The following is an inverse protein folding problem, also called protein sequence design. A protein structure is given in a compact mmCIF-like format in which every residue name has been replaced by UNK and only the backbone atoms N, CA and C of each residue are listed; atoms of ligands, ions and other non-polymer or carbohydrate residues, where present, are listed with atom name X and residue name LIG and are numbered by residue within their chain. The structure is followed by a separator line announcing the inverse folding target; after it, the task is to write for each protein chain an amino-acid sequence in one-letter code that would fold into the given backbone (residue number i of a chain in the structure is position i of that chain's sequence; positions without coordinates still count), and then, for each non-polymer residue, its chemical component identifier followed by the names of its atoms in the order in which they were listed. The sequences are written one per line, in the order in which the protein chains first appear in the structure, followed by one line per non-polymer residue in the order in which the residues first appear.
data_IF_116123715888
#
_entry.id   IF_116123715888
#
_cell.length_a   1.000
_cell.length_b   1.000
_cell.length_c   1.000
_cell.angle_alpha   90.00
_cell.angle_beta   90.00
_cell.angle_gamma   90.00
#
_symmetry.space_group_name_H-M   'P 1'
#
loop_
_entity.id
_entity.type
_entity.pdbx_description
1 polymer ?
#
# COMPACT_ATOMS: atom_id res chain seq x y z
N UNK A 1 -17.72 -26.79 -19.87
CA UNK A 1 -16.44 -25.75 -18.88
C UNK A 1 -17.07 -24.96 -17.62
N UNK A 2 -16.35 -25.05 -16.40
CA UNK A 2 -16.95 -24.43 -15.48
C UNK A 2 -16.91 -23.10 -15.47
N UNK A 3 -16.17 -22.04 -15.97
CA UNK A 3 -16.76 -20.94 -16.24
C UNK A 3 -16.39 -20.93 -18.15
N UNK A 4 -16.74 -19.69 -18.66
CA UNK A 4 -17.25 -19.29 -19.78
C UNK A 4 -16.32 -17.87 -20.24
N UNK A 5 -15.11 -18.38 -21.33
CA UNK A 5 -14.03 -18.02 -21.54
C UNK A 5 -14.67 -16.53 -22.89
N UNK A 6 -14.12 -15.51 -22.55
CA UNK A 6 -14.25 -14.94 -24.12
C UNK A 6 -13.32 -13.94 -24.67
N UNK A 7 -13.41 -13.51 -25.60
CA UNK A 7 -11.90 -12.96 -26.30
C UNK A 7 -11.22 -11.62 -25.07
N UNK A 8 -11.96 -11.25 -23.96
CA UNK A 8 -11.70 -9.81 -23.60
C UNK A 8 -12.40 -10.16 -21.57
N UNK A 9 -12.41 -10.81 -21.57
CA UNK A 9 -13.11 -11.48 -20.56
C UNK A 9 -13.41 -12.90 -19.55
N UNK A 10 -13.00 -13.36 -18.76
CA UNK A 10 -13.60 -15.21 -18.01
C UNK A 10 -14.81 -14.59 -17.31
N UNK A 11 -15.89 -15.53 -17.43
CA UNK A 11 -17.29 -15.12 -16.55
C UNK A 11 -16.30 -16.40 -15.67
N UNK A 12 -16.64 -16.72 -14.20
CA UNK A 12 -16.70 -17.63 -13.22
C UNK A 12 -17.81 -18.26 -13.27
N UNK A 13 -18.95 -18.82 -14.38
CA UNK A 13 -20.22 -19.48 -14.21
C UNK A 13 -20.49 -20.12 -15.80
N UNK A 14 -20.86 -21.21 -15.98
CA UNK A 14 -21.08 -22.02 -16.65
C UNK A 14 -21.92 -21.77 -17.42
N UNK A 15 -21.92 -21.48 -19.21
CA UNK A 15 -22.91 -21.09 -20.13
C UNK A 15 -23.56 -22.00 -20.51
N UNK A 16 -24.37 -23.81 -19.66
CA UNK A 16 -24.95 -24.09 -20.30
C UNK A 16 -26.28 -24.10 -20.27
N UNK A 17 -27.16 -23.05 -19.27
CA UNK A 17 -28.24 -22.58 -19.58
C UNK A 17 -28.43 -21.12 -20.58
N UNK A 18 -27.07 -20.98 -21.34
CA UNK A 18 -27.33 -19.78 -22.43
C UNK A 18 -27.75 -18.55 -21.84
N UNK A 19 -27.35 -18.18 -20.56
CA UNK A 19 -27.56 -17.23 -19.86
C UNK A 19 -26.43 -15.86 -19.38
N UNK A 20 -24.95 -16.64 -19.82
CA UNK A 20 -23.97 -15.93 -19.06
C UNK A 20 -23.91 -14.96 -20.95
N UNK A 21 -23.36 -13.38 -20.38
CA UNK A 21 -23.19 -12.72 -21.51
C UNK A 21 -22.26 -11.60 -21.62
N UNK A 22 -21.43 -10.81 -22.01
CA UNK A 22 -20.18 -10.49 -22.20
C UNK A 22 -20.22 -9.31 -20.96
N UNK A 23 -19.40 -9.05 -20.26
CA UNK A 23 -19.41 -8.07 -18.95
C UNK A 23 -18.97 -6.65 -19.15
N UNK A 24 -18.87 -6.42 -20.84
CA UNK A 24 -18.86 -5.36 -21.10
C UNK A 24 -19.95 -4.40 -21.49
N UNK A 25 -21.18 -5.54 -22.00
CA UNK A 25 -22.51 -5.47 -22.90
C UNK A 25 -23.85 -5.27 -22.13
N UNK A 26 -23.40 -6.21 -21.02
CA UNK A 26 -24.77 -6.78 -20.63
C UNK A 26 -24.72 -6.57 -18.28
N UNK A 27 -25.77 -6.51 -18.16
CA UNK A 27 -25.22 -7.12 -16.55
C UNK A 27 -25.57 -7.79 -16.08
N UNK A 28 -24.64 -8.52 -14.90
CA UNK A 28 -23.99 -9.72 -14.36
C UNK A 28 -25.15 -10.51 -13.44
N UNK A 29 -26.29 -9.63 -13.40
CA UNK A 29 -27.03 -10.19 -12.35
C UNK A 29 -27.30 -11.94 -11.93
N UNK A 30 -27.40 -12.38 -12.71
CA UNK A 30 -27.41 -13.76 -13.04
C UNK A 30 -25.85 -14.80 -12.22
N UNK A 31 -24.68 -13.51 -12.09
CA UNK A 31 -23.89 -14.58 -11.09
C UNK A 31 -24.03 -14.15 -9.63
N UNK A 32 -24.95 -13.02 -9.04
CA UNK A 32 -25.07 -12.82 -7.65
C UNK A 32 -26.40 -11.74 -7.88
N UNK A 33 -27.05 -11.84 -6.79
CA UNK A 33 -28.30 -11.39 -6.51
C UNK A 33 -27.98 -9.58 -6.53
N UNK A 34 -29.07 -8.50 -7.42
CA UNK A 34 -28.88 -6.97 -7.47
C UNK A 34 -28.55 -6.00 -6.57
N UNK A 35 -28.92 -6.71 -5.15
CA UNK A 35 -28.78 -5.80 -3.87
C UNK A 35 -27.24 -6.06 -3.50
N UNK A 36 -26.23 -7.43 -3.49
CA UNK A 36 -25.54 -7.56 -3.56
C UNK A 36 -24.48 -6.38 -4.76
N UNK A 37 -24.81 -6.09 -5.64
CA UNK A 37 -24.20 -4.75 -6.44
C UNK A 37 -24.36 -3.66 -6.03
N UNK A 38 -25.28 -3.34 -5.42
CA UNK A 38 -25.79 -2.06 -4.61
C UNK A 38 -24.92 -2.23 -3.21
N UNK A 39 -24.85 -3.37 -2.93
CA UNK A 39 -24.33 -3.39 -1.79
C UNK A 39 -22.48 -3.18 -1.95
N UNK A 40 -22.00 -3.63 -3.09
CA UNK A 40 -20.79 -3.10 -3.55
C UNK A 40 -20.44 -1.47 -4.03
N UNK A 41 -21.53 -0.95 -4.53
CA UNK A 41 -21.27 0.35 -5.06
C UNK A 41 -21.62 1.34 -3.61
N UNK A 42 -22.24 0.63 -2.78
CA UNK A 42 -22.27 1.34 -1.52
C UNK A 42 -21.04 1.63 -0.43
N UNK A 43 -20.01 0.53 -0.94
CA UNK A 43 -19.34 0.09 -0.15
C UNK A 43 -17.99 0.97 -0.98
N UNK A 44 -17.44 1.27 -2.23
CA UNK A 44 -16.85 1.61 -3.14
C UNK A 44 -17.19 3.38 -2.61
N UNK A 45 -18.56 3.43 -2.45
CA UNK A 45 -19.03 5.14 -2.08
C UNK A 45 -18.22 5.30 -0.98
N UNK A 46 -18.27 4.66 -0.08
CA UNK A 46 -17.74 4.79 1.72
C UNK A 46 -16.02 5.18 1.36
N UNK A 47 -15.97 3.77 0.58
CA UNK A 47 -14.32 4.19 0.57
C UNK A 47 -13.81 5.28 -0.48
N UNK A 48 -14.72 6.20 -1.33
CA UNK A 48 -14.04 7.34 -2.20
C UNK A 48 -14.45 8.55 -0.58
N UNK A 49 -15.78 8.53 0.18
CA UNK A 49 -16.48 9.35 0.92
C UNK A 49 -14.77 9.90 1.75
N UNK A 50 -14.44 8.51 2.22
CA UNK A 50 -13.07 8.28 3.29
C UNK A 50 -12.03 8.48 2.94
N UNK A 51 -11.65 8.11 1.78
CA UNK A 51 -10.24 8.31 1.19
C UNK A 51 -10.03 9.63 0.69
N UNK A 52 -10.84 10.32 -0.34
CA UNK A 52 -10.56 11.80 -0.56
C UNK A 52 -10.05 12.42 0.60
N UNK A 53 -10.96 13.02 1.68
CA UNK A 53 -10.59 13.55 2.24
C UNK A 53 -9.18 13.24 3.36
N UNK A 54 -8.99 11.95 3.56
CA UNK A 54 -8.11 11.81 4.67
C UNK A 54 -6.39 11.54 4.17
N UNK A 55 -6.90 11.18 2.66
CA UNK A 55 -5.74 11.45 1.55
C UNK A 55 -5.41 12.98 1.36
N UNK A 56 -6.21 13.65 1.54
CA UNK A 56 -6.11 15.06 1.21
C UNK A 56 -5.53 15.89 2.08
N UNK A 57 -5.77 15.36 3.62
CA UNK A 57 -5.42 16.31 4.49
C UNK A 57 -3.68 15.68 4.76
N UNK A 58 -3.95 14.26 4.33
CA UNK A 58 -2.35 13.91 4.92
C UNK A 58 -1.32 14.91 3.92
N UNK A 59 -1.86 14.83 2.72
CA UNK A 59 -0.72 15.53 1.90
C UNK A 59 -0.97 17.00 2.04
N UNK A 60 -1.99 17.63 2.16
CA UNK A 60 -2.01 19.51 2.92
C UNK A 60 -1.14 19.53 4.15
N UNK A 61 -0.85 19.12 5.07
CA UNK A 61 -0.77 19.12 6.52
C UNK A 61 1.17 18.99 6.26
N UNK A 62 1.31 18.11 5.43
CA UNK A 62 2.83 17.47 5.40
C UNK A 62 3.42 18.69 4.33
N UNK A 63 2.59 19.58 3.56
CA UNK A 63 3.22 20.13 2.77
C UNK A 63 3.06 22.04 3.37
N UNK A 64 2.50 21.80 4.57
CA UNK A 64 2.22 23.35 5.09
C UNK A 64 3.43 23.19 6.35
N UNK A 65 3.62 22.26 6.83
CA UNK A 65 5.04 22.13 8.11
C UNK A 65 5.99 21.43 7.69
N UNK A 66 6.57 22.58 7.46
CA UNK A 66 8.05 22.06 7.37
C UNK A 66 9.03 21.40 8.34
N UNK A 67 8.35 21.16 9.58
CA UNK A 67 8.93 20.29 10.40
C UNK A 67 9.00 18.67 10.11
N UNK A 68 7.35 18.18 9.16
CA UNK A 68 7.20 16.75 8.48
C UNK A 68 8.13 16.46 7.25
N UNK A 69 9.20 17.55 6.91
CA UNK A 69 9.96 17.32 5.57
C UNK A 69 11.03 16.62 5.81
N UNK A 70 10.52 15.07 6.35
CA UNK A 70 11.57 14.06 6.88
C UNK A 70 11.67 12.92 5.75
N UNK A 71 12.46 12.32 5.62
CA UNK A 71 12.56 10.81 4.99
C UNK A 71 11.33 10.14 4.74
N UNK A 72 11.00 9.88 6.11
CA UNK A 72 10.08 9.13 6.66
C UNK A 72 8.41 9.40 5.75
N UNK A 73 8.23 11.08 5.82
CA UNK A 73 7.34 11.66 5.47
C UNK A 73 7.30 11.60 3.78
N UNK A 74 8.41 11.84 3.04
CA UNK A 74 8.13 11.83 1.32
C UNK A 74 7.20 10.51 0.87
N UNK A 75 7.88 9.35 1.64
CA UNK A 75 7.23 8.22 1.42
C UNK A 75 5.97 7.75 1.55
N UNK A 76 5.30 8.79 3.06
CA UNK A 76 4.04 8.51 3.21
C UNK A 76 3.24 10.06 2.13
N UNK A 77 3.63 11.18 1.69
CA UNK A 77 3.70 11.69 0.23
C UNK A 77 3.26 11.12 -0.84
N UNK A 78 4.29 10.05 -0.78
CA UNK A 78 4.31 9.24 -2.36
C UNK A 78 2.93 8.18 -1.78
N UNK A 79 2.58 7.56 -1.09
CA UNK A 79 1.46 6.71 -0.51
C UNK A 79 0.76 7.49 -0.79
N UNK A 80 0.25 8.88 -0.08
CA UNK A 80 -0.78 9.77 -0.72
C UNK A 80 -1.43 9.81 -1.84
N UNK A 81 -0.39 10.39 -2.69
CA UNK A 81 -0.72 10.58 -3.63
C UNK A 81 -1.19 9.32 -4.79
N UNK A 82 -0.37 8.45 -4.68
CA UNK A 82 -0.79 7.45 -5.41
C UNK A 82 -2.23 7.30 -4.80
N UNK A 83 -2.40 7.36 -4.03
CA UNK A 83 -4.47 6.67 -3.55
C UNK A 83 -4.85 7.71 -3.76
N UNK A 84 -4.66 9.17 -4.13
CA UNK A 84 -5.90 9.78 -4.83
C UNK A 84 -5.96 9.03 -6.02
N UNK A 85 -4.89 8.99 -7.55
CA UNK A 85 -5.24 7.89 -8.48
C UNK A 85 -5.92 6.80 -8.37
N UNK A 86 -5.95 5.73 -7.03
CA UNK A 86 -6.61 4.91 -7.55
C UNK A 86 -8.08 5.29 -7.20
N UNK A 87 -8.31 6.30 -5.98
CA UNK A 87 -9.73 6.88 -5.72
C UNK A 87 -10.36 7.92 -7.06
N UNK A 88 -10.12 8.62 -7.23
CA UNK A 88 -9.74 9.28 -8.45
C UNK A 88 -10.61 8.42 -9.56
N UNK A 89 -9.57 7.18 -10.01
CA UNK A 89 -9.89 7.23 -11.36
C UNK A 89 -10.48 5.34 -11.46
N UNK A 90 -9.96 4.86 -10.25
CA UNK A 90 -10.17 3.28 -10.34
C UNK A 90 -11.41 3.19 -9.19
N UNK A 91 -11.60 3.85 -8.18
CA UNK A 91 -12.69 3.50 -7.06
C UNK A 91 -13.99 4.19 -7.76
N UNK A 92 -13.65 5.26 -8.91
CA UNK A 92 -15.09 5.94 -9.27
C UNK A 92 -15.66 5.30 -10.40
N UNK A 93 -14.38 4.45 -11.17
CA UNK A 93 -15.04 3.52 -12.06
C UNK A 93 -15.73 2.27 -11.49
N UNK A 94 -15.21 1.57 -10.30
CA UNK A 94 -15.84 0.39 -9.83
C UNK A 94 -16.78 1.04 -9.22
N UNK A 95 -17.10 1.91 -8.63
CA UNK A 95 -17.97 2.65 -7.85
C UNK A 95 -19.42 2.06 -9.08
N UNK A 96 -19.41 3.12 -9.72
CA UNK A 96 -20.54 3.32 -11.37
C UNK A 96 -20.20 2.20 -11.98
N UNK A 97 -19.35 0.98 -12.01
CA UNK A 97 -20.03 -0.02 -12.68
C UNK A 97 -20.31 -1.46 -11.98
N UNK A 98 -20.16 -0.71 -10.63
CA UNK A 98 -20.75 -1.70 -9.12
C UNK A 98 -23.02 -1.23 -9.42
N UNK A 99 -22.88 0.05 -9.39
CA UNK A 99 -24.13 0.36 -9.62
C UNK A 99 -25.48 0.34 -10.94
N UNK A 100 -24.28 -0.20 -11.88
CA UNK A 100 -24.97 -0.98 -13.76
C UNK A 100 -25.31 -2.61 -13.31
N UNK A 101 -24.34 -2.96 -12.46
CA UNK A 101 -24.05 -4.33 -12.32
C UNK A 101 -22.84 -5.31 -13.56
N UNK A 102 -22.10 -4.03 -14.32
CA UNK A 102 -21.57 -4.24 -15.57
C UNK A 102 -20.89 -2.79 -15.90
N UNK A 103 -19.16 -3.78 -16.41
CA UNK A 103 -18.47 -2.64 -17.09
C UNK A 103 -19.19 -1.59 -17.87
N UNK A 104 -19.99 -0.85 -17.82
CA UNK A 104 -20.64 0.27 -18.77
C UNK A 104 -19.26 0.65 -19.64
N UNK A 105 -18.13 1.07 -19.09
CA UNK A 105 -17.07 1.87 -20.01
C UNK A 105 -16.65 0.85 -20.51
N UNK A 106 -16.64 -0.27 -20.61
CA UNK A 106 -16.09 -1.21 -21.86
C UNK A 106 -14.83 -1.53 -21.12
N UNK A 107 -14.10 -2.19 -22.30
CA UNK A 107 -12.57 -2.36 -22.03
C UNK A 107 -12.03 -1.24 -21.67
N UNK A 108 -11.99 -0.22 -22.50
CA UNK A 108 -11.31 0.83 -21.95
C UNK A 108 -11.16 1.72 -20.33
N UNK A 109 -12.36 1.80 -19.77
CA UNK A 109 -12.73 1.50 -18.49
C UNK A 109 -11.86 0.43 -17.11
N UNK A 110 -11.93 -0.63 -17.79
CA UNK A 110 -11.61 -1.71 -17.15
C UNK A 110 -10.14 -1.52 -17.04
N UNK A 111 -9.27 -1.48 -18.03
CA UNK A 111 -7.57 -1.01 -18.06
C UNK A 111 -7.46 0.50 -17.48
N UNK A 112 -8.28 0.83 -17.40
CA UNK A 112 -8.22 2.59 -16.52
C UNK A 112 -8.25 1.78 -14.87
N UNK A 113 -9.41 1.42 -14.31
CA UNK A 113 -9.62 0.52 -13.15
C UNK A 113 -8.40 -0.12 -12.68
N UNK A 114 -8.03 -0.92 -13.62
CA UNK A 114 -6.95 -2.42 -13.71
C UNK A 114 -5.48 -1.51 -12.77
N UNK A 115 -5.57 -0.41 -13.64
CA UNK A 115 -4.18 -0.03 -14.31
C UNK A 115 -3.82 0.76 -12.72
N UNK A 116 -4.92 1.94 -12.75
CA UNK A 116 -4.30 2.60 -11.10
C UNK A 116 -5.10 1.86 -10.07
N UNK A 117 -5.95 0.36 -9.91
CA UNK A 117 -5.87 0.10 -8.68
C UNK A 117 -4.15 -0.53 -8.49
N UNK A 118 -3.99 -1.13 -9.40
CA UNK A 118 -2.33 -1.85 -9.82
C UNK A 118 -1.51 -0.69 -9.28
N UNK A 119 -1.47 0.17 -9.98
CA UNK A 119 -0.59 1.05 -9.80
C UNK A 119 -0.17 1.81 -8.24
N UNK A 120 -1.65 2.16 -7.69
CA UNK A 120 -1.41 2.17 -6.63
C UNK A 120 -1.57 1.41 -5.51
N UNK A 121 -1.69 0.05 -5.67
CA UNK A 121 -1.40 -0.91 -4.45
C UNK A 121 0.64 -1.36 -4.59
N UNK A 122 0.75 -1.65 -5.86
CA UNK A 122 2.54 -1.22 -6.01
C UNK A 122 3.17 -0.14 -5.74
N UNK A 123 2.83 1.35 -5.84
CA UNK A 123 3.52 2.05 -5.04
C UNK A 123 3.31 1.90 -3.73
N UNK A 124 2.27 1.43 -3.00
CA UNK A 124 1.77 0.96 -1.61
C UNK A 124 2.70 0.16 -1.20
N UNK A 125 3.14 -0.66 -1.94
CA UNK A 125 3.98 -2.31 -1.35
C UNK A 125 5.77 -1.46 -1.53
N UNK A 126 6.14 -1.13 -2.41
CA UNK A 126 7.36 -0.67 -2.81
C UNK A 126 8.00 0.16 -1.69
N UNK A 127 6.64 1.47 -1.29
CA UNK A 127 7.02 1.91 -0.17
C UNK A 127 7.32 1.62 0.97
N UNK A 128 6.29 0.59 1.31
CA UNK A 128 6.70 -0.39 2.75
C UNK A 128 8.35 -1.01 2.66
N UNK A 129 8.27 -1.35 1.11
CA UNK A 129 9.77 -2.04 1.23
C UNK A 129 10.96 -0.96 1.62
N UNK A 130 10.68 0.47 1.06
CA UNK A 130 11.84 1.16 1.49
C UNK A 130 11.50 1.62 2.27
N UNK A 131 10.83 1.80 3.27
CA UNK A 131 10.38 2.50 4.73
C UNK A 131 10.99 0.93 5.37
N UNK A 132 11.31 0.34 5.34
CA UNK A 132 11.58 -1.03 6.17
C UNK A 132 12.89 -1.34 5.88
N UNK A 133 13.91 -0.76 4.97
CA UNK A 133 14.84 -0.69 4.47
C UNK A 133 15.68 0.61 4.87
N UNK A 134 15.07 1.62 4.96
CA UNK A 134 15.23 2.92 5.79
C UNK A 134 15.64 2.46 7.25
N UNK A 135 14.37 2.30 8.05
CA UNK A 135 14.23 1.78 9.54
C UNK A 135 15.29 0.92 10.16
N UNK A 136 15.73 -0.34 8.89
CA UNK A 136 16.91 -1.01 9.01
C UNK A 136 18.44 -0.46 9.11
N UNK A 137 18.74 0.68 7.99
CA UNK A 137 19.71 1.46 7.76
C UNK A 137 19.93 2.32 9.11
N UNK A 138 18.81 3.16 9.44
CA UNK A 138 19.08 3.86 10.18
C UNK A 138 19.00 3.23 12.00
N UNK A 139 18.70 2.44 12.25
CA UNK A 139 18.52 1.95 13.34
C UNK A 139 19.29 1.13 13.36
N UNK A 140 19.72 -0.05 13.01
CA UNK A 140 20.81 -1.20 12.83
C UNK A 140 22.31 -0.91 12.71
N UNK A 141 22.14 0.51 12.05
CA UNK A 141 23.47 1.26 11.33
C UNK A 141 24.78 0.08 10.73
N UNK A 142 23.63 -0.91 9.83
CA UNK A 142 24.96 -2.20 9.23
C UNK A 142 26.42 -1.24 8.82
N UNK A 143 26.43 -0.37 8.95
CA UNK A 143 27.25 0.84 7.77
C UNK A 143 27.84 2.21 8.98
N UNK A 144 28.57 2.38 9.47
CA UNK A 144 28.92 3.05 10.41
C UNK A 144 28.82 4.64 10.21
N UNK A 145 29.48 4.97 9.06
CA UNK A 145 29.06 6.37 8.29
C UNK A 145 27.83 6.82 7.50
N UNK A 146 27.35 5.84 7.19
CA UNK A 146 25.81 6.19 6.54
C UNK A 146 24.68 6.61 6.95
N UNK A 147 24.32 8.56 6.40
CA UNK A 147 23.35 8.87 6.73
C UNK A 147 22.53 8.75 5.84
N UNK A 148 21.06 8.35 6.17
CA UNK A 148 19.60 8.47 5.53
C UNK A 148 19.47 9.92 5.23
N UNK A 149 19.52 10.23 3.31
CA UNK A 149 19.42 11.84 4.04
C UNK A 149 18.29 11.96 2.81
N UNK A 150 17.77 13.78 2.47
CA UNK A 150 16.49 13.75 1.39
C UNK A 150 16.76 12.87 -0.05
N UNK A 151 18.45 13.09 -0.46
CA UNK A 151 18.60 12.25 -1.23
C UNK A 151 18.00 11.00 -1.89
N UNK A 152 18.20 10.12 -0.57
CA UNK A 152 17.92 8.72 -0.55
C UNK A 152 16.54 9.08 -0.47
N UNK A 153 15.75 9.58 0.03
CA UNK A 153 14.83 9.61 0.19
C UNK A 153 14.02 9.88 -1.35
N UNK A 154 14.04 10.31 -1.99
CA UNK A 154 13.82 10.90 -3.63
C UNK A 154 14.16 9.85 -4.20
N UNK A 155 15.08 8.93 -4.20
CA UNK A 155 15.68 8.18 -4.98
C UNK A 155 14.90 6.73 -4.42
N UNK A 156 14.29 6.79 -3.37
CA UNK A 156 13.24 5.47 -2.92
C UNK A 156 12.04 5.67 -3.66
N UNK A 157 11.30 7.18 -3.44
CA UNK A 157 9.97 7.46 -4.35
C UNK A 157 10.03 7.30 -5.59
N UNK A 158 11.67 7.67 -6.56
CA UNK A 158 11.69 7.36 -7.81
C UNK A 158 11.84 5.71 -8.20
N UNK A 159 12.15 4.98 -7.25
CA UNK A 159 12.37 3.20 -7.07
C UNK A 159 10.87 2.95 -7.30
N UNK A 160 10.13 2.91 -6.19
CA UNK A 160 8.79 2.57 -6.01
C UNK A 160 7.65 2.79 -7.11
N UNK A 161 8.18 4.41 -8.10
CA UNK A 161 7.14 4.04 -9.36
C UNK A 161 7.35 3.56 -10.12
N UNK A 162 9.24 3.35 -10.08
CA UNK A 162 9.90 2.80 -11.41
C UNK A 162 9.14 0.92 -10.92
N UNK A 163 8.87 0.95 -10.03
CA UNK A 163 8.69 -0.98 -9.87
C UNK A 163 6.98 -0.99 -10.08
N UNK A 164 6.76 0.00 -9.49
CA UNK A 164 5.17 0.22 -9.57
C UNK A 164 4.09 -0.04 -11.02
N UNK A 165 5.35 0.81 -11.88
CA UNK A 165 5.11 0.79 -13.21
C UNK A 165 5.59 -0.68 -13.70
N UNK A 166 6.37 -0.99 -13.27
CA UNK A 166 6.99 -2.09 -13.83
C UNK A 166 5.97 -3.08 -13.78
N UNK A 167 4.92 -3.23 -13.18
CA UNK A 167 3.90 -4.09 -12.86
C UNK A 167 2.62 -4.03 -13.56
N UNK A 168 2.72 -2.56 -13.12
CA UNK A 168 1.11 -1.84 -14.02
C UNK A 168 0.86 -1.58 -15.00
N UNK A 169 2.10 -1.26 -15.63
CA UNK A 169 2.15 -0.79 -17.24
C UNK A 169 2.32 -1.92 -18.37
N UNK A 170 3.10 -3.07 -18.13
CA UNK A 170 3.06 -4.18 -19.18
C UNK A 170 1.42 -4.70 -19.71
N UNK A 171 0.39 -4.80 -18.64
CA UNK A 171 -0.93 -5.14 -19.22
C UNK A 171 -1.39 -4.49 -20.50
N UNK A 172 -0.92 -2.94 -20.30
CA UNK A 172 -1.60 -2.12 -21.12
C UNK A 172 -0.67 -2.13 -22.77
N UNK A 173 0.31 -2.98 -23.08
CA UNK A 173 1.46 -2.63 -23.76
C UNK A 173 1.61 -4.76 -24.02
N UNK A 174 0.45 -5.21 -23.78
CA UNK A 174 0.51 -6.74 -24.40
C UNK A 174 1.24 -7.95 -23.46
N UNK A 175 1.72 -7.13 -22.37
CA UNK A 175 2.12 -8.56 -21.63
C UNK A 175 1.32 -8.75 -20.63
N UNK A 176 0.47 -9.77 -20.17
CA UNK A 176 -0.84 -9.83 -20.02
C UNK A 176 -2.09 -8.55 -20.62
N UNK A 177 -3.07 -8.85 -19.48
CA UNK A 177 -4.07 -8.05 -19.52
C UNK A 177 -4.81 -7.92 -18.42
N UNK A 178 -5.49 -6.47 -18.70
CA UNK A 178 -6.88 -6.71 -17.34
C UNK A 178 -7.54 -6.99 -17.69
N UNK A 179 -8.44 -7.66 -17.37
CA UNK A 179 -9.85 -8.32 -17.34
C UNK A 179 -10.88 -7.92 -16.20
N UNK A 180 -11.91 -7.97 -16.19
CA UNK A 180 -13.24 -8.05 -15.11
C UNK A 180 -13.02 -9.44 -13.97
N UNK A 181 -13.07 -9.16 -13.10
CA UNK A 181 -12.55 -10.02 -11.85
C UNK A 181 -14.19 -10.20 -10.82
N UNK A 182 -14.11 -11.82 -10.11
CA UNK A 182 -15.21 -11.69 -9.51
C UNK A 182 -16.58 -11.59 -10.02
N UNK A 183 -17.67 -10.78 -9.66
CA UNK A 183 -18.97 -10.39 -10.15
C UNK A 183 -18.73 -9.56 -11.24
N UNK A 184 -17.34 -9.17 -11.45
CA UNK A 184 -17.83 -8.35 -12.80
C UNK A 184 -17.62 -6.54 -12.61
N UNK A 185 -17.43 -6.52 -11.66
CA UNK A 185 -17.47 -4.96 -11.18
C UNK A 185 -15.81 -4.30 -11.19
N UNK A 186 -15.00 -5.00 -11.03
CA UNK A 186 -13.63 -4.47 -10.36
C UNK A 186 -12.67 -5.42 -11.65
N UNK A 187 -11.16 -4.50 -12.23
CA UNK A 187 -10.55 -5.46 -13.10
C UNK A 187 -9.33 -5.55 -12.53
N UNK A 188 -8.69 -6.77 -12.57
CA UNK A 188 -7.34 -7.39 -11.98
C UNK A 188 -6.34 -7.59 -13.67
N UNK A 189 -5.50 -8.38 -12.85
CA UNK A 189 -4.78 -8.68 -14.05
C UNK A 189 -4.96 -10.58 -14.76
N UNK A 190 -5.78 -10.89 -15.40
CA UNK A 190 -5.72 -12.31 -15.76
C UNK A 190 -4.71 -12.86 -15.69
N UNK A 191 -5.25 -13.81 -14.50
CA UNK A 191 -5.02 -14.91 -13.90
C UNK A 191 -5.70 -16.21 -14.51
N UNK A 192 -7.10 -15.95 -15.07
CA UNK A 192 -7.67 -17.04 -14.98
C UNK A 192 -7.62 -17.68 -16.48
N UNK A 193 -6.77 -17.02 -17.56
CA UNK A 193 -6.85 -17.38 -18.71
C UNK A 193 -5.45 -17.97 -18.62
N UNK A 194 -5.12 -18.96 -19.89
CA UNK A 194 -4.04 -19.39 -20.52
C UNK A 194 -3.63 -18.80 -22.08
N UNK A 195 -3.67 -17.18 -22.27
CA UNK A 195 -3.68 -16.90 -23.46
C UNK A 195 -2.28 -16.57 -23.80
N UNK A 196 -1.61 -17.48 -24.73
CA UNK A 196 -0.32 -17.27 -25.23
C UNK A 196 -0.31 -16.22 -26.08
N UNK A 197 -1.11 -15.54 -26.93
CA UNK A 197 -0.61 -14.04 -27.31
C UNK A 197 0.03 -12.91 -26.79
N UNK A 198 -0.33 -13.09 -25.27
CA UNK A 198 -0.77 -11.55 -24.56
C UNK A 198 0.47 -12.40 -23.38
N UNK A 199 0.94 -13.78 -23.55
CA UNK A 199 1.40 -14.59 -22.14
C UNK A 199 1.56 -14.39 -20.75
N UNK A 200 0.43 -14.14 -20.45
CA UNK A 200 -0.33 -14.28 -19.30
C UNK A 200 0.67 -14.71 -18.30
N UNK A 201 0.75 -16.34 -18.57
CA UNK A 201 1.81 -17.29 -17.59
C UNK A 201 2.66 -16.55 -17.18
N UNK A 202 3.71 -15.85 -17.91
CA UNK A 202 5.28 -15.54 -17.84
C UNK A 202 5.05 -14.36 -16.84
N UNK A 203 4.09 -13.28 -17.26
CA UNK A 203 3.29 -12.23 -16.39
C UNK A 203 2.91 -12.47 -14.94
N UNK A 204 2.26 -13.39 -14.80
CA UNK A 204 1.67 -13.35 -13.25
C UNK A 204 2.86 -14.36 -12.29
N UNK A 205 4.02 -15.15 -13.17
CA UNK A 205 4.64 -15.68 -12.40
C UNK A 205 6.03 -14.34 -12.13
N UNK A 206 5.74 -13.42 -13.13
CA UNK A 206 6.67 -12.33 -12.83
C UNK A 206 6.58 -11.71 -11.46
N UNK A 207 4.45 -11.34 -11.53
CA UNK A 207 4.00 -10.73 -10.62
C UNK A 207 4.45 -11.25 -9.02
N UNK A 208 3.92 -12.61 -8.97
CA UNK A 208 4.05 -13.04 -7.99
C UNK A 208 5.53 -12.95 -7.19
N UNK A 209 6.71 -13.47 -8.04
CA UNK A 209 8.39 -13.64 -7.51
C UNK A 209 8.86 -11.82 -7.50
N UNK A 210 8.24 -11.17 -8.00
CA UNK A 210 9.06 -9.47 -7.90
C UNK A 210 8.04 -8.76 -7.12
N UNK A 211 7.09 -8.86 -7.49
CA UNK A 211 5.82 -8.22 -6.74
C UNK A 211 5.64 -8.62 -5.48
N UNK A 212 5.72 -9.69 -5.04
CA UNK A 212 4.97 -10.15 -3.75
C UNK A 212 6.09 -11.17 -3.19
N UNK A 213 6.59 -11.83 -3.33
CA UNK A 213 7.94 -12.77 -2.66
C UNK A 213 8.70 -11.91 -2.45
N UNK A 214 9.45 -11.48 -3.10
CA UNK A 214 10.54 -10.57 -2.86
C UNK A 214 10.77 -9.28 -2.21
N UNK A 215 9.55 -8.43 -2.04
CA UNK A 215 9.21 -7.33 -1.10
C UNK A 215 8.97 -8.16 0.18
N UNK A 216 7.99 -9.48 0.10
CA UNK A 216 7.80 -9.80 1.03
C UNK A 216 9.47 -10.43 2.44
N UNK A 217 10.17 -10.94 1.14
CA UNK A 217 11.42 -10.96 2.21
C UNK A 217 12.27 -10.47 2.53
N UNK A 218 12.39 -9.19 1.61
CA UNK A 218 12.99 -7.71 2.43
C UNK A 218 12.22 -7.16 3.74
N UNK A 219 11.02 -7.15 3.54
CA UNK A 219 10.33 -6.51 4.54
C UNK A 219 10.10 -7.15 5.59
N UNK A 220 10.27 -8.69 6.12
CA UNK A 220 10.59 -9.82 6.88
C UNK A 220 12.03 -9.37 7.60
N UNK A 221 13.07 -9.62 6.49
CA UNK A 221 14.09 -9.57 6.80
C UNK A 221 14.85 -8.01 7.59
N UNK A 222 13.89 -7.14 7.15
CA UNK A 222 14.15 -5.74 7.98
C UNK A 222 14.17 -5.77 8.66
N UNK A 223 12.96 -5.61 9.44
CA UNK A 223 12.08 -5.65 10.04
C UNK A 223 12.40 -6.98 11.74
N UNK A 224 12.66 -7.85 10.91
CA UNK A 224 13.19 -9.08 11.63
C UNK A 224 14.39 -8.87 12.44
N UNK A 225 15.64 -7.95 11.96
CA UNK A 225 16.91 -7.30 12.05
C UNK A 225 16.42 -6.36 12.97
N UNK A 226 15.62 -5.04 12.79
CA UNK A 226 15.28 -4.19 13.53
C UNK A 226 15.04 -4.99 14.73
N UNK A 227 13.94 -5.46 15.02
CA UNK A 227 13.47 -5.98 16.09
C UNK A 227 14.40 -6.70 16.84
N UNK A 228 15.38 -7.78 16.60
CA UNK A 228 16.80 -8.34 17.33
C UNK A 228 17.18 -6.73 17.99
N UNK A 229 17.72 -5.62 17.07
CA UNK A 229 18.59 -5.11 17.29
C UNK A 229 17.79 -4.11 18.57
N UNK A 230 16.96 -4.27 18.45
CA UNK A 230 16.32 -2.74 19.44
C UNK A 230 15.88 -3.54 20.95
N UNK A 231 15.66 -4.64 20.62
CA UNK A 231 15.29 -5.91 21.97
C UNK A 231 16.92 -5.83 22.70
N UNK A 232 17.86 -6.20 22.00
CA UNK A 232 19.66 -6.21 22.64
C UNK A 232 19.86 -4.97 23.47
N UNK A 233 19.34 -3.50 22.41
CA UNK A 233 19.74 -2.48 22.99
C UNK A 233 18.64 -2.19 24.44
N UNK A 234 17.70 -2.33 24.67
CA UNK A 234 16.86 -2.57 25.55
C UNK A 234 17.07 -3.42 26.93
N UNK A 235 17.95 -4.80 26.61
CA UNK A 235 18.52 -5.66 27.20
C UNK A 235 19.73 -5.03 27.79
N UNK A 236 20.48 -4.19 27.07
CA UNK A 236 21.38 -3.33 27.60
C UNK A 236 21.16 -2.35 28.91
N UNK A 237 20.58 -1.78 28.14
CA UNK A 237 19.74 -0.34 29.17
C UNK A 237 18.76 -0.49 29.69
N UNK A 238 18.46 -1.72 30.77
CA UNK A 238 17.50 -2.26 31.48
C UNK A 238 16.85 -1.07 32.34
N UNK A 239 17.66 -0.37 32.44
CA UNK A 239 17.27 0.98 34.08
C UNK A 239 16.44 2.09 32.76
N UNK A 240 16.99 2.12 31.64
CA UNK A 240 16.21 3.25 31.10
C UNK A 240 14.39 3.29 30.66
N UNK A 241 14.24 3.48 31.37
CA UNK A 241 12.70 3.69 31.02
C UNK A 241 12.04 4.23 29.63
N UNK A 242 12.88 5.13 29.30
CA UNK A 242 12.19 6.31 28.11
C UNK A 242 12.67 5.14 26.77
N UNK A 243 14.51 4.47 27.03
CA UNK A 243 14.74 3.39 25.81
C UNK A 243 13.87 2.39 25.26
N UNK A 244 13.25 1.50 27.13
CA UNK A 244 12.12 0.98 26.53
C UNK A 244 10.70 0.90 26.30
N UNK A 245 10.35 2.41 26.60
CA UNK A 245 9.47 2.79 25.91
C UNK A 245 9.61 3.35 24.36
N UNK A 246 10.62 3.44 23.99
CA UNK A 246 11.36 3.71 22.58
C UNK A 246 11.03 2.39 21.53
N UNK A 247 11.14 1.09 22.28
CA UNK A 247 11.54 0.21 22.08
C UNK A 247 9.97 -0.47 21.48
N UNK A 248 8.97 -0.25 22.57
CA UNK A 248 7.76 -0.36 22.31
C UNK A 248 6.99 -0.32 21.17
N UNK A 249 7.43 1.52 21.50
CA UNK A 249 6.97 1.96 20.25
C UNK A 249 7.21 1.58 18.78
N UNK A 250 8.28 1.34 18.60
CA UNK A 250 8.74 1.20 17.16
C UNK A 250 8.03 -0.41 16.91
N UNK A 251 8.24 -1.25 17.42
CA UNK A 251 8.28 -2.53 17.54
C UNK A 251 6.48 -2.57 17.45
N UNK A 252 5.41 -1.91 18.34
CA UNK A 252 4.15 -1.44 17.66
C UNK A 252 3.86 -1.17 16.49
N UNK A 253 4.63 -0.31 16.27
CA UNK A 253 4.44 0.72 14.71
C UNK A 253 4.97 -0.34 13.72
N UNK A 254 5.61 -1.43 13.70
CA UNK A 254 6.19 -2.17 12.89
C UNK A 254 5.28 -3.84 12.57
N UNK A 255 5.49 -3.92 13.50
CA UNK A 255 4.02 -5.11 13.72
C UNK A 255 2.50 -4.38 13.68
N UNK A 256 2.33 -3.57 13.58
CA UNK A 256 1.07 -3.25 13.38
C UNK A 256 0.94 -2.84 11.37
N UNK A 257 1.95 -2.08 10.85
CA UNK A 257 2.25 -2.17 9.41
C UNK A 257 2.17 -3.37 8.26
N UNK A 258 2.92 -4.26 9.23
CA UNK A 258 3.16 -5.64 8.54
C UNK A 258 1.79 -6.33 8.19
N UNK A 259 1.38 -6.56 9.28
CA UNK A 259 0.02 -6.92 9.93
C UNK A 259 -0.87 -6.63 8.74
N UNK A 260 -1.57 -4.99 8.67
CA UNK A 260 -2.38 -4.85 7.97
C UNK A 260 -1.80 -4.94 6.75
N UNK A 261 -0.41 -4.66 5.94
CA UNK A 261 -0.38 -5.36 4.85
C UNK A 261 -0.64 -6.80 4.24
N UNK A 262 -0.36 -7.77 5.42
CA UNK A 262 -0.53 -8.78 5.03
C UNK A 262 -2.31 -9.24 5.03
N UNK A 263 -3.28 -8.70 5.76
CA UNK A 263 -4.51 -9.25 6.02
C UNK A 263 -4.95 -8.69 4.65
N UNK A 264 -4.42 -7.41 4.18
CA UNK A 264 -5.08 -6.82 2.68
C UNK A 264 -5.16 -7.59 1.97
N UNK A 265 -3.54 -8.05 1.43
CA UNK A 265 -3.28 -8.14 0.02
C UNK A 265 -3.08 -9.65 0.19
N UNK A 266 -2.61 -10.27 1.46
CA UNK A 266 -2.36 -12.01 1.05
C UNK A 266 -3.57 -12.74 1.13
N UNK A 267 -4.69 -12.21 1.25
CA UNK A 267 -6.37 -12.79 0.83
C UNK A 267 -6.39 -12.77 -0.81
N UNK A 268 -5.87 -11.66 -1.05
CA UNK A 268 -6.51 -11.68 -2.76
C UNK A 268 -5.27 -12.10 -3.55
N UNK A 269 -3.95 -12.10 -2.85
CA UNK A 269 -2.57 -12.87 -3.32
C UNK A 269 -3.38 -14.12 -3.91
N UNK A 270 -3.72 -15.14 -2.92
CA UNK A 270 -3.89 -16.30 -2.35
C UNK A 270 -5.29 -16.74 -3.46
N UNK A 271 -6.21 -16.03 -3.60
CA UNK A 271 -7.20 -16.14 -4.41
C UNK A 271 -6.33 -16.40 -5.48
N UNK A 272 -5.66 -14.94 -6.08
CA UNK A 272 -5.13 -15.01 -7.71
C UNK A 272 -4.52 -15.97 -7.52
N UNK A 273 -3.25 -16.81 -6.56
CA UNK A 273 -2.64 -17.77 -7.30
C UNK A 273 -3.05 -18.93 -7.16
N UNK A 274 -4.57 -19.13 -6.38
CA UNK A 274 -5.08 -20.38 -6.54
C UNK A 274 -5.67 -20.13 -7.75
N UNK A 275 -6.60 -19.36 -8.48
CA UNK A 275 -7.39 -19.15 -9.63
C UNK A 275 -6.05 -19.74 -10.93
N UNK A 276 -4.65 -19.22 -10.90
CA UNK A 276 -4.33 -19.27 -11.44
C UNK A 276 -2.92 -20.59 -11.90
N UNK A 277 -3.75 -21.37 -10.37
CA UNK A 277 -2.65 -22.68 -10.37
C UNK A 277 -3.80 -23.91 -10.81
N UNK A 278 -5.57 -23.70 -10.72
CA UNK A 278 -6.21 -24.23 -10.92
C UNK A 278 -7.18 -23.63 -11.94
N UNK A 279 -6.81 -23.09 -13.14
CA UNK A 279 -7.69 -22.61 -14.01
C UNK A 279 -8.68 -23.48 -14.85
N UNK A 280 -9.91 -23.21 -15.09
CA UNK A 280 -11.00 -24.04 -15.19
C UNK A 280 -11.91 -24.60 -14.05
N UNK A 281 -11.11 -24.58 -12.93
CA UNK A 281 -12.02 -25.22 -11.94
C UNK A 281 -12.93 -24.40 -11.58
N UNK A 282 -14.04 -25.06 -10.88
CA UNK A 282 -14.98 -24.46 -10.54
C UNK A 282 -14.84 -23.29 -9.16
N UNK A 283 -15.05 -22.38 -9.47
CA UNK A 283 -14.87 -21.48 -8.52
C UNK A 283 -16.27 -20.23 -8.99
N UNK A 284 -16.68 -19.62 -7.72
CA UNK A 284 -18.08 -18.87 -7.79
C UNK A 284 -17.21 -17.21 -8.01
N UNK A 285 -18.03 -16.25 -8.25
CA UNK A 285 -18.32 -14.72 -8.53
C UNK A 285 -17.47 -14.07 -7.22
N UNK A 286 -18.19 -14.80 -6.26
CA UNK A 286 -17.70 -14.04 -4.88
C UNK A 286 -16.33 -14.50 -4.03
N UNK A 287 -16.26 -15.62 -4.93
CA UNK A 287 -14.53 -15.82 -4.54
C UNK A 287 -13.46 -14.92 -4.79
N UNK A 288 -13.30 -13.97 -6.09
CA UNK A 288 -12.25 -13.51 -6.07
C UNK A 288 -13.31 -11.81 -5.30
N UNK A 289 -14.44 -11.77 -5.92
CA UNK A 289 -14.90 -10.10 -5.29
C UNK A 289 -14.61 -9.72 -3.84
N UNK A 290 -14.96 -10.58 -3.02
CA UNK A 290 -14.32 -10.41 -1.46
C UNK A 290 -13.14 -9.84 -1.31
N UNK A 291 -11.77 -10.91 -1.48
CA UNK A 291 -10.42 -9.93 -1.54
C UNK A 291 -10.43 -8.98 -2.46
N UNK A 292 -10.66 -8.97 -3.46
CA UNK A 292 -10.66 -8.07 -4.44
C UNK A 292 -10.92 -6.28 -3.67
N UNK A 293 -12.10 -6.44 -3.30
CA UNK A 293 -12.38 -5.12 -2.69
C UNK A 293 -12.36 -4.71 -1.65
N UNK A 294 -12.07 -5.92 -0.64
CA UNK A 294 -11.26 -6.01 0.79
C UNK A 294 -9.80 -5.17 0.51
N UNK A 295 -8.82 -5.58 -0.49
CA UNK A 295 -7.85 -4.80 -0.88
C UNK A 295 -7.89 -3.38 -1.12
N UNK A 296 -8.80 -3.00 -2.14
CA UNK A 296 -8.97 -2.09 -1.96
C UNK A 296 -9.34 -0.34 -0.97
N UNK A 297 -9.59 -1.11 0.08
CA UNK A 297 -9.46 -0.83 1.61
C UNK A 297 -8.02 -0.14 2.25
N UNK A 298 -7.08 -1.00 1.42
CA UNK A 298 -5.91 -0.16 1.45
C UNK A 298 -5.57 1.64 1.00
N UNK A 299 -6.44 1.93 0.52
CA UNK A 299 -6.38 3.66 0.21
C UNK A 299 -6.73 4.26 1.70
N UNK A 300 -7.15 3.89 3.06
CA UNK A 300 -7.82 4.94 3.62
C UNK A 300 -6.70 3.93 5.01
N UNK A 301 -6.85 2.55 5.42
CA UNK A 301 -6.11 2.39 6.67
C UNK A 301 -4.58 2.64 6.64
N UNK A 302 -3.78 2.81 5.51
CA UNK A 302 -2.49 2.84 5.20
C UNK A 302 -2.24 4.56 5.85
N UNK A 303 -3.27 5.55 5.21
CA UNK A 303 -2.74 7.00 5.96
C UNK A 303 -3.68 7.11 7.65
N UNK A 304 -4.57 6.38 8.20
CA UNK A 304 -5.06 6.02 9.54
C UNK A 304 -3.73 5.44 10.31
N UNK A 305 -3.07 4.55 9.92
CA UNK A 305 -2.07 3.56 10.71
C UNK A 305 -1.33 4.70 10.60
N UNK A 306 -0.75 5.50 9.78
CA UNK A 306 0.18 6.33 10.37
C UNK A 306 -0.23 7.87 10.91
N UNK A 307 -1.17 8.02 10.76
CA UNK A 307 -1.84 9.60 11.54
C UNK A 307 -2.15 8.92 12.78
N UNK A 308 -2.73 8.02 13.53
CA UNK A 308 -2.65 7.34 14.39
C UNK A 308 -0.72 7.29 15.54
N UNK A 309 0.08 6.32 14.56
CA UNK A 309 1.23 6.19 15.79
C UNK A 309 2.21 7.21 15.26
N UNK A 310 1.81 8.24 14.27
CA UNK A 310 2.66 9.24 14.37
C UNK A 310 2.64 10.57 14.98
N UNK A 311 2.60 10.58 16.17
CA UNK A 311 2.52 11.59 17.11
C UNK A 311 3.35 13.33 16.48
N UNK A 312 4.05 13.28 16.26
CA UNK A 312 4.88 14.82 15.12
C UNK A 312 3.35 14.67 14.33
N UNK A 313 3.15 14.10 13.25
CA UNK A 313 1.95 14.18 12.71
C UNK A 313 0.52 14.46 12.94
N UNK A 314 0.27 13.76 14.06
CA UNK A 314 -1.02 14.02 14.41
C UNK A 314 -0.91 15.62 15.01
N UNK A 315 -0.16 15.72 16.14
CA UNK A 315 -0.16 17.24 17.09
C UNK A 315 0.09 18.19 15.55
N UNK A 316 1.02 18.09 14.30
CA UNK A 316 0.91 18.93 13.53
C UNK A 316 -0.64 19.05 12.85
N UNK A 317 -1.80 17.86 12.30
CA UNK A 317 -3.16 17.88 11.89
C UNK A 317 -3.78 18.75 12.80
N UNK A 318 -3.84 18.57 14.30
CA UNK A 318 -4.60 19.24 15.33
C UNK A 318 -4.42 21.02 14.92
N UNK A 319 -3.34 20.79 15.14
CA UNK A 319 -2.85 22.59 15.01
C UNK A 319 -3.35 23.17 13.29
N UNK A 320 -3.38 22.21 12.30
CA UNK A 320 -4.27 23.06 11.30
C UNK A 320 -5.52 22.63 11.32
N UNK A 321 -6.33 21.52 11.76
CA UNK A 321 -7.99 21.40 11.84
C UNK A 321 -8.24 22.74 12.95
N UNK A 322 -6.94 23.15 14.01
CA UNK A 322 -7.80 24.33 15.20
C UNK A 322 -7.42 25.52 14.54
N UNK A 323 -6.71 25.92 13.38
CA UNK A 323 -6.51 26.85 13.04
C UNK A 323 -5.15 27.59 13.21
N UNK A 324 -4.12 26.73 13.72
CA UNK A 324 -2.84 27.39 13.76
C UNK A 324 -2.78 27.26 15.99
N UNK A 325 -3.67 26.63 16.20
CA UNK A 325 -3.69 26.61 17.85
C UNK A 325 -3.66 24.65 17.96
N UNK A 326 -3.05 24.29 18.81
CA UNK A 326 -3.26 22.97 19.43
C UNK A 326 -3.88 22.69 21.05
N UNK A 327 -4.59 22.41 21.28
CA UNK A 327 -5.43 22.35 22.13
C UNK A 327 -4.76 21.13 23.14
N UNK A 328 -4.23 20.20 22.74
CA UNK A 328 -3.63 18.97 23.45
C UNK A 328 -2.17 18.96 23.30
N UNK A 329 -1.93 20.20 22.96
CA UNK A 329 -0.06 20.37 22.53
C UNK A 329 0.41 19.99 24.08
N UNK A 330 1.58 19.70 24.35
CA UNK A 330 2.15 19.39 25.72
C UNK A 330 2.54 20.36 25.60
N UNK A 331 2.70 21.33 26.70
CA UNK A 331 3.54 22.11 27.27
C UNK A 331 4.58 22.48 27.29
N UNK A 332 5.68 21.24 26.84
CA UNK A 332 7.18 21.17 26.85
C UNK A 332 7.99 21.66 26.30
N UNK A 333 7.31 22.96 25.57
CA UNK A 333 7.84 23.79 24.32
C UNK A 333 8.64 24.78 24.72
N UNK A 334 8.40 25.45 25.92
CA UNK A 334 9.46 26.30 26.99
C UNK A 334 10.71 26.21 27.40
N UNK A 335 11.40 24.89 27.57
CA UNK A 335 12.50 24.74 28.06
C UNK A 335 13.64 24.35 26.87
N UNK A 336 13.53 24.43 25.32
CA UNK A 336 14.54 24.22 24.74
C UNK A 336 15.47 25.82 24.70
N UNK A 337 15.85 26.21 26.03
CA UNK A 337 16.94 27.25 25.90
C UNK A 337 18.56 26.63 26.48
N UNK A 338 18.86 26.25 25.18
CA UNK A 338 20.58 25.88 25.49
C UNK A 338 21.12 24.86 25.94
N UNK A 339 20.82 23.65 24.89
CA UNK A 339 22.01 22.54 25.08
C UNK A 339 23.32 23.00 24.25
N UNK A 340 24.10 24.16 23.88
CA UNK A 340 25.38 24.01 23.21
C UNK A 340 25.94 22.19 23.99
N UNK A 341 26.10 21.52 22.83
CA UNK A 341 26.75 20.10 23.32
C UNK A 341 29.03 20.64 23.04
N UNK A 342 28.96 21.24 24.22
CA UNK A 342 30.69 21.84 23.93
C UNK A 342 31.11 20.23 24.13
N UNK A 343 31.99 19.95 23.03
CA UNK A 343 33.31 19.13 22.56
C UNK A 343 33.93 19.34 23.67
N UNK A 344 34.08 18.69 24.88
CA UNK A 344 35.16 18.71 25.85
C UNK A 344 36.56 18.61 25.10
N UNK A 345 37.74 18.94 24.73
CA UNK A 345 38.75 18.45 24.40
C UNK A 345 39.43 18.65 25.62
N UNK A 346 40.04 17.34 25.97
CA UNK A 346 40.51 16.51 26.67
C UNK A 346 42.41 17.33 26.49
N UNK A 347 42.88 18.22 27.10
CA UNK A 347 43.87 18.91 26.98
C UNK A 347 44.95 17.80 27.80
N UNK A 348 45.61 17.24 26.46
CA UNK A 348 47.17 16.31 27.32
C UNK A 348 48.24 17.50 27.66
N UNK A 349 48.54 17.48 28.99
CA UNK A 349 49.88 18.26 29.72
C UNK A 349 50.66 16.82 29.64
N UNK A 350 51.48 17.65 28.96
CA UNK A 350 53.09 17.20 28.71
C UNK A 350 53.89 18.07 29.45
N UNK A 351 54.12 18.36 30.93
CA UNK A 351 55.54 18.77 31.08
C UNK A 351 56.65 17.80 30.58
N UNK A 352 57.21 19.08 29.99
CA UNK A 352 58.91 18.19 29.64
C UNK A 352 60.08 18.72 30.66
N UNK A 353 60.84 18.06 31.06
CA UNK A 353 61.72 18.68 32.06
C UNK A 353 63.27 18.85 31.38
N UNK A 354 63.54 19.43 31.68
CA UNK A 354 65.55 20.44 31.48
C UNK A 354 65.36 20.37 29.91
#
# INVERSE_FOLDING_TARGET
MNGTEGPNFYIPMSNKTGVVRSPFDYPQYYLAEPWQYSALAAYMFLLILLGLPINFMTLFVTIQHKKLRTPLNYILLNLVFANHFMVLCGFTVTMYTSMHGYFIFGQTGCYIEGFFATLGGEVALWSLVVLAVERYMVVCKPMANFRFGENHAIMGVAFTWIMALSCAAPPLFGWSRYIPEGMQCSCGVDYYTLKPEVNNESFVIYMFVVHFTIPLIVIFFCYGRLLCTVKEAAAQQQESATTQKAEKEVTRMVVIMVVFFLICWVPYAYVAFYIFTHQGSDFGPVFMTVPAFFAKSSAIYNPVIYIVLNKQFRNCLITTLCCGKNPFGDEDGSSAATSKTEASSVSSSQVSPA
#
